data_IF_530429564795
#
_entry.id   IF_530429564795
#
_cell.length_a   1.000
_cell.length_b   1.000
_cell.length_c   1.000
_cell.angle_alpha   90.00
_cell.angle_beta   90.00
_cell.angle_gamma   90.00
#
_symmetry.space_group_name_H-M   'P 1'
#
loop_
_entity.id
_entity.type
_entity.pdbx_description
1 polymer ?
#
# COMPACT_ATOMS: atom_id res chain seq x y z
N UNK A 1 11.06 10.54 15.01
CA UNK A 1 12.65 10.82 15.69
C UNK A 1 12.11 10.73 17.21
N UNK A 2 12.84 9.84 17.94
CA UNK A 2 12.69 9.41 19.04
C UNK A 2 14.08 9.40 19.27
N UNK A 3 14.72 10.56 20.35
CA UNK A 3 15.87 10.09 21.13
C UNK A 3 17.07 10.84 20.12
N UNK A 4 17.25 11.22 19.01
CA UNK A 4 18.37 11.78 17.57
C UNK A 4 19.13 10.11 17.72
N UNK A 5 19.00 9.22 17.93
CA UNK A 5 19.76 7.83 17.36
C UNK A 5 19.60 7.48 15.91
N UNK A 6 20.42 7.97 14.91
CA UNK A 6 20.02 7.09 13.76
C UNK A 6 20.04 5.79 13.40
N UNK A 7 19.07 4.93 14.02
CA UNK A 7 18.61 3.62 13.66
C UNK A 7 18.50 3.24 12.49
N UNK A 8 19.44 2.97 11.35
CA UNK A 8 19.04 2.30 10.01
C UNK A 8 18.21 1.22 9.80
N UNK A 9 16.99 1.55 9.69
CA UNK A 9 15.79 0.11 9.18
C UNK A 9 16.37 -0.01 7.69
N UNK A 10 16.92 -1.38 7.86
CA UNK A 10 16.67 -2.34 6.60
C UNK A 10 15.97 -2.55 5.94
N UNK A 11 14.71 -2.55 6.55
CA UNK A 11 13.34 -3.13 5.85
C UNK A 11 12.38 -2.05 6.39
N UNK A 12 12.00 -1.23 5.81
CA UNK A 12 10.44 -0.20 6.02
C UNK A 12 11.07 1.12 6.12
N UNK A 13 9.88 2.00 6.52
CA UNK A 13 10.48 3.75 6.69
C UNK A 13 9.82 3.31 8.58
N UNK A 14 10.31 4.64 9.60
CA UNK A 14 9.88 5.15 10.77
C UNK A 14 8.54 5.05 10.32
N UNK A 15 7.69 5.07 11.72
CA UNK A 15 6.12 5.01 11.32
C UNK A 15 6.29 6.92 11.71
N UNK A 16 5.25 7.20 10.97
CA UNK A 16 5.08 8.98 10.87
C UNK A 16 6.04 9.78 9.83
N UNK A 17 6.65 8.66 8.79
CA UNK A 17 7.60 9.55 7.64
C UNK A 17 6.45 9.76 6.89
N UNK A 18 6.31 11.17 6.74
CA UNK A 18 5.40 12.02 5.79
C UNK A 18 5.40 11.66 4.06
N UNK A 19 6.17 10.83 3.63
CA UNK A 19 6.62 10.22 2.81
C UNK A 19 5.87 8.59 2.07
N UNK A 20 5.71 8.29 3.51
CA UNK A 20 5.40 6.69 3.66
C UNK A 20 3.84 6.52 2.89
N UNK A 21 2.79 7.50 2.63
CA UNK A 21 1.80 7.23 1.90
C UNK A 21 2.03 6.95 0.79
N UNK A 22 2.73 7.89 -0.02
CA UNK A 22 3.15 8.02 -1.35
C UNK A 22 4.31 6.60 -1.89
N UNK A 23 4.83 6.28 -0.87
CA UNK A 23 5.49 5.20 -1.53
C UNK A 23 4.82 4.05 -1.08
N UNK A 24 3.86 3.97 -0.55
CA UNK A 24 3.12 2.85 -0.22
C UNK A 24 1.96 3.05 -1.31
N UNK A 25 1.35 3.77 -1.88
CA UNK A 25 0.46 3.85 -3.01
C UNK A 25 1.44 3.41 -4.52
N UNK A 26 2.78 3.88 -4.72
CA UNK A 26 3.66 3.83 -5.64
C UNK A 26 3.62 1.95 -5.85
N UNK A 27 3.98 1.52 -4.67
CA UNK A 27 3.93 -0.34 -4.47
C UNK A 27 2.86 -0.63 -5.00
N UNK A 28 1.60 -0.34 -4.30
CA UNK A 28 0.57 -1.15 -4.86
C UNK A 28 0.03 -0.66 -5.85
N UNK A 29 0.09 0.08 -7.21
CA UNK A 29 0.13 0.77 -8.26
C UNK A 29 -0.06 -0.08 -9.05
N UNK A 30 1.28 -1.64 -9.27
CA UNK A 30 1.23 -2.77 -9.77
C UNK A 30 0.35 -3.55 -9.70
N UNK A 31 -0.32 -3.84 -8.12
CA UNK A 31 -1.43 -4.57 -7.84
C UNK A 31 -3.18 -4.02 -8.57
N UNK A 32 -2.99 -2.48 -8.57
CA UNK A 32 -4.25 -1.70 -8.99
C UNK A 32 -4.28 -2.20 -10.62
N UNK A 33 -3.18 -1.90 -11.55
CA UNK A 33 -3.21 -2.45 -13.20
C UNK A 33 -3.54 -3.20 -13.14
N UNK A 34 -3.39 -4.59 -12.51
CA UNK A 34 -3.47 -6.34 -12.56
C UNK A 34 -4.95 -6.64 -12.35
N UNK A 35 -5.53 -6.23 -10.83
CA UNK A 35 -7.05 -6.05 -10.79
C UNK A 35 -7.81 -5.37 -12.00
N UNK A 36 -7.41 -3.97 -12.67
CA UNK A 36 -7.94 -3.58 -13.89
C UNK A 36 -8.26 -4.35 -15.25
N UNK A 37 -6.43 -5.19 -15.72
CA UNK A 37 -6.78 -5.72 -16.56
C UNK A 37 -7.16 -7.19 -16.67
N UNK A 38 -7.97 -7.25 -15.41
CA UNK A 38 -8.86 -9.07 -14.85
C UNK A 38 -9.84 -8.11 -14.63
N UNK A 39 -10.58 -7.18 -15.05
CA UNK A 39 -11.72 -6.62 -15.26
C UNK A 39 -12.49 -6.05 -13.44
N UNK A 40 -11.65 -6.64 -12.25
CA UNK A 40 -12.39 -6.73 -11.50
C UNK A 40 -12.82 -5.05 -10.88
N UNK A 41 -13.65 -4.92 -9.57
CA UNK A 41 -14.41 -3.61 -9.36
C UNK A 41 -13.67 -3.88 -7.90
N UNK A 42 -13.23 -2.91 -7.50
CA UNK A 42 -11.73 -2.91 -6.30
C UNK A 42 -11.94 -1.10 -5.58
N UNK A 43 -11.57 -0.98 -4.51
CA UNK A 43 -11.40 0.04 -3.76
C UNK A 43 -9.91 -0.02 -2.87
N UNK A 44 -8.97 0.73 -2.98
CA UNK A 44 -8.06 0.78 -2.76
C UNK A 44 -7.85 2.35 -1.67
N UNK A 45 -7.42 2.02 -0.15
CA UNK A 45 -7.42 3.33 0.61
C UNK A 45 -6.18 2.86 1.51
N UNK A 46 -4.96 3.93 1.10
CA UNK A 46 -3.83 3.31 1.71
C UNK A 46 -3.35 1.90 1.40
N UNK A 47 -2.88 1.21 2.60
CA UNK A 47 -2.56 -0.27 1.94
C UNK A 47 -3.66 -1.06 2.67
N UNK A 48 -4.91 -0.72 3.03
CA UNK A 48 -5.99 -1.69 2.57
C UNK A 48 -6.84 -1.68 1.24
N UNK A 49 -7.17 -2.45 1.04
CA UNK A 49 -8.23 -2.54 0.08
C UNK A 49 -9.00 -3.79 -0.64
N UNK A 50 -9.73 -3.43 -1.24
CA UNK A 50 -11.24 -4.48 -1.06
C UNK A 50 -11.47 -4.85 -2.68
N UNK A 51 -11.23 -6.43 -2.93
CA UNK A 51 -12.21 -6.62 -4.25
C UNK A 51 -13.77 -7.40 -4.27
N UNK A 52 -14.40 -6.62 -4.82
CA UNK A 52 -15.22 -6.83 -5.16
C UNK A 52 -16.09 -7.89 -6.20
N UNK A 53 -16.50 -8.87 -5.52
CA UNK A 53 -16.50 -10.79 -6.45
C UNK A 53 -18.31 -10.60 -6.62
N UNK A 54 -18.63 -11.22 -7.65
CA UNK A 54 -19.99 -11.34 -8.14
C UNK A 54 -20.54 -12.69 -7.21
N UNK A 55 -20.04 -13.74 -6.94
CA UNK A 55 -20.63 -14.86 -6.68
C UNK A 55 -19.54 -15.45 -5.44
N UNK A 56 -19.98 -15.86 -4.55
CA UNK A 56 -18.88 -17.02 -3.23
C UNK A 56 -19.14 -17.89 -3.29
N UNK A 57 -17.94 -18.42 -4.75
CA UNK A 57 -18.24 -19.94 -5.49
C UNK A 57 -16.45 -20.11 -4.70
#
# INVERSE_FOLDING_TARGET
MDNGVFEPTTVGMPQGGVFFPLLANIALNSLDWHLDEHGLRFVCYADDFVVMCRSHT
#
